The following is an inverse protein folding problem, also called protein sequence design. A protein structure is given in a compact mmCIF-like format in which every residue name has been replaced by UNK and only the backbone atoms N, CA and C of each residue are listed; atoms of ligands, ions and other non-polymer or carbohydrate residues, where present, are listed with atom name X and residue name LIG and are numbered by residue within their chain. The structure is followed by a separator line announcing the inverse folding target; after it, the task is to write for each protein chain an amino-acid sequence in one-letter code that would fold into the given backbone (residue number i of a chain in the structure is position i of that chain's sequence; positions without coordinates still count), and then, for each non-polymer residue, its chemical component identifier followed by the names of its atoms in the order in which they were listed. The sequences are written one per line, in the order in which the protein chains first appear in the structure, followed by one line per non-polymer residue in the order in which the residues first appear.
data_IF_889896474004
#
_entry.id   IF_889896474004
#
_cell.length_a   1.000
_cell.length_b   1.000
_cell.length_c   1.000
_cell.angle_alpha   90.00
_cell.angle_beta   90.00
_cell.angle_gamma   90.00
#
_symmetry.space_group_name_H-M   'P 1'
#
loop_
_entity.id
_entity.type
_entity.pdbx_description
1 polymer ?
#
# COMPACT_ATOMS: atom_id res chain seq x y z
N UNK A 1 -18.89 -7.20 1.87
CA UNK A 1 -17.54 -6.96 1.08
C UNK A 1 -16.52 -7.30 1.88
N UNK A 2 -15.39 -8.39 1.40
CA UNK A 2 -14.49 -8.39 2.38
C UNK A 2 -13.82 -7.40 2.45
N UNK A 3 -12.99 -7.21 3.83
CA UNK A 3 -12.65 -5.78 3.99
C UNK A 3 -11.36 -6.67 3.36
N UNK A 4 -10.79 -6.39 2.51
CA UNK A 4 -9.00 -6.53 2.32
C UNK A 4 -7.82 -5.63 3.65
N UNK A 5 -7.37 -6.72 4.30
CA UNK A 5 -6.80 -6.29 5.09
C UNK A 5 -5.78 -5.53 4.65
N UNK A 6 -5.01 -4.53 5.34
CA UNK A 6 -3.75 -4.36 4.87
C UNK A 6 -3.20 -3.32 6.27
N UNK A 7 -2.11 -3.31 6.04
CA UNK A 7 -1.06 -2.88 7.28
C UNK A 7 -0.18 -1.68 7.29
N UNK A 8 0.69 -1.09 8.21
CA UNK A 8 1.77 -0.55 7.87
C UNK A 8 2.55 -0.98 7.62
N UNK A 9 3.73 -0.76 6.46
CA UNK A 9 4.45 -1.43 5.66
C UNK A 9 4.25 -2.46 4.78
N UNK A 10 2.37 -2.60 4.84
CA UNK A 10 2.04 -3.07 3.46
C UNK A 10 2.53 -2.78 1.81
N UNK A 11 2.87 -3.86 1.59
CA UNK A 11 3.02 -3.50 -0.42
C UNK A 11 2.09 -4.03 -1.30
N UNK A 12 1.04 -2.80 -1.66
CA UNK A 12 -0.14 -3.10 -2.20
C UNK A 12 -0.13 -2.41 -3.79
N UNK A 13 -0.83 -2.84 -4.62
CA UNK A 13 -0.80 -2.76 -5.73
C UNK A 13 -2.31 -1.96 -6.14
N UNK A 14 -1.92 -0.74 -6.54
CA UNK A 14 -3.06 0.23 -7.13
C UNK A 14 -3.68 -0.75 -8.37
N UNK A 15 -5.14 -0.18 -8.77
CA UNK A 15 -5.54 -0.22 -9.65
C UNK A 15 -4.89 0.84 -10.90
N UNK A 16 -4.27 1.77 -10.98
CA UNK A 16 -4.04 3.13 -12.10
C UNK A 16 -2.54 3.11 -11.75
N UNK A 17 -2.26 2.20 -12.67
CA UNK A 17 -0.54 2.75 -12.68
C UNK A 17 -0.16 4.37 -12.28
N UNK A 18 1.10 3.98 -11.92
CA UNK A 18 1.73 5.45 -11.34
C UNK A 18 2.69 5.80 -12.67
N UNK A 19 2.72 7.25 -13.24
CA UNK A 19 3.29 7.79 -14.37
C UNK A 19 4.99 7.07 -14.35
N UNK A 20 5.83 6.35 -13.33
CA UNK A 20 6.99 5.77 -13.66
C UNK A 20 6.68 4.09 -14.44
N UNK A 21 5.32 4.08 -14.24
CA UNK A 21 5.05 2.46 -15.00
C UNK A 21 5.30 1.29 -13.83
N UNK A 22 5.46 1.71 -12.33
CA UNK A 22 5.38 1.31 -11.26
C UNK A 22 3.91 0.88 -10.48
N UNK A 23 3.35 -0.48 -10.46
CA UNK A 23 1.75 -0.02 -9.40
C UNK A 23 1.87 -0.67 -7.86
N UNK A 24 3.21 -0.82 -7.83
CA UNK A 24 3.58 -1.70 -6.32
C UNK A 24 3.68 -0.33 -5.62
N UNK A 25 3.03 -0.06 -4.48
CA UNK A 25 2.95 1.21 -3.93
C UNK A 25 3.42 0.46 -2.24
N UNK A 26 4.13 1.38 -0.98
CA UNK A 26 4.51 0.57 -0.01
C UNK A 26 3.71 1.90 1.17
N UNK A 27 2.52 1.22 1.82
CA UNK A 27 1.69 2.23 2.87
C UNK A 27 3.31 2.65 3.92
N UNK A 28 3.48 3.69 3.87
CA UNK A 28 4.37 4.25 5.33
C UNK A 28 3.79 5.17 6.39
N UNK A 29 2.59 5.63 6.15
CA UNK A 29 1.49 5.63 7.53
C UNK A 29 0.02 5.12 6.86
N UNK A 30 -0.58 5.41 8.13
CA UNK A 30 -1.83 4.70 8.41
C UNK A 30 -2.83 5.90 9.11
N UNK A 31 -3.53 6.87 8.86
CA UNK A 31 -4.79 8.02 9.32
C UNK A 31 -5.60 8.31 8.92
N UNK A 32 -6.07 9.51 8.92
CA UNK A 32 -6.62 10.07 7.94
C UNK A 32 -6.72 9.90 6.92
N UNK A 33 -5.53 10.14 6.23
CA UNK A 33 -4.89 10.08 4.87
C UNK A 33 -3.88 8.95 4.67
N UNK A 34 -3.61 8.72 4.20
CA UNK A 34 -2.62 7.16 3.90
C UNK A 34 -1.27 7.87 3.37
N UNK A 35 -0.44 7.96 3.96
CA UNK A 35 1.28 7.94 3.49
C UNK A 35 1.73 6.87 2.10
N UNK A 36 1.73 6.23 1.31
CA UNK A 36 2.07 5.97 0.29
C UNK A 36 3.13 5.93 -0.42
N UNK A 37 4.16 5.26 -0.46
CA UNK A 37 5.41 5.32 -1.88
C UNK A 37 5.91 4.45 -2.57
N UNK A 38 5.87 4.96 -3.74
CA UNK A 38 6.16 4.16 -4.64
C UNK A 38 7.71 3.35 -4.69
N UNK A 39 7.37 1.94 -4.60
CA UNK A 39 9.00 1.39 -4.73
C UNK A 39 9.54 1.46 -5.86
N UNK A 40 9.37 1.90 -6.57
CA UNK A 40 10.18 1.99 -8.29
C UNK A 40 10.45 3.14 -7.72
N UNK A 41 9.66 4.27 -8.10
CA UNK A 41 10.47 5.84 -7.98
C UNK A 41 10.73 6.51 -6.72
N UNK A 42 10.57 5.91 -5.54
CA UNK A 42 10.80 6.16 -3.74
C UNK A 42 9.51 7.50 -3.97
N UNK A 43 8.91 8.16 -4.77
CA UNK A 43 8.08 8.99 -4.22
C UNK A 43 7.00 8.52 -3.47
N UNK A 44 6.81 9.46 -2.82
CA UNK A 44 5.65 10.33 -1.20
C UNK A 44 4.42 10.57 -1.61
N UNK A 45 3.24 9.85 -1.73
CA UNK A 45 1.97 10.28 -2.19
C UNK A 45 1.34 10.72 -0.79
N UNK A 46 0.23 11.40 -0.29
CA UNK A 46 -0.88 11.55 0.33
C UNK A 46 -1.77 10.88 -0.30
N UNK A 47 -2.59 10.20 -0.15
CA UNK A 47 -4.04 9.63 -0.36
C UNK A 47 -4.71 9.67 0.91
N UNK A 48 -6.09 10.33 0.89
CA UNK A 48 -7.48 10.02 1.36
C UNK A 48 -7.39 8.51 1.46
N UNK A 49 -7.74 7.79 2.48
CA UNK A 49 -8.27 6.28 3.00
C UNK A 49 -9.59 6.64 2.02
N UNK A 50 -10.29 6.75 1.61
CA UNK A 50 -11.65 6.50 0.70
C UNK A 50 -11.09 6.07 -0.36
N UNK A 51 -10.38 7.13 -1.08
CA UNK A 51 -9.76 7.35 -1.92
C UNK A 51 -8.74 5.93 -2.61
N UNK A 52 -7.78 5.72 -1.29
CA UNK A 52 -7.07 4.27 -1.45
C UNK A 52 -8.12 3.03 -1.47
N UNK A 53 -9.06 3.30 -0.68
CA UNK A 53 -9.63 1.69 -1.02
C UNK A 53 -10.39 1.14 -1.55
N UNK A 54 -11.04 2.97 -2.81
CA UNK A 54 -11.46 2.19 -3.87
C UNK A 54 -10.17 2.05 -5.09
N UNK A 55 -9.41 2.66 -4.82
CA UNK A 55 -8.14 2.57 -5.97
C UNK A 55 -7.59 1.23 -5.36
N UNK A 56 -7.63 0.52 -4.42
CA UNK A 56 -6.48 -1.10 -4.03
C UNK A 56 -7.11 -1.70 -5.05
N UNK A 57 -6.21 -2.83 -5.41
CA UNK A 57 -6.50 -3.76 -6.65
C UNK A 57 -6.17 -4.93 -5.58
N UNK A 58 -5.03 -4.91 -4.81
CA UNK A 58 -4.59 -5.84 -4.15
C UNK A 58 -3.45 -5.94 -3.03
N UNK A 59 -3.23 -6.47 -1.82
CA UNK A 59 -2.15 -6.54 -1.72
C UNK A 59 -1.06 -7.71 -1.81
N UNK A 60 -0.38 -7.34 -2.42
CA UNK A 60 1.47 -8.13 -2.65
C UNK A 60 2.23 -8.68 -1.66
N UNK A 61 2.36 -7.57 -0.60
CA UNK A 61 3.31 -8.69 0.48
C UNK A 61 2.83 -7.75 1.77
N UNK A 62 2.27 -8.68 2.90
CA UNK A 62 1.74 -8.36 4.08
C UNK A 62 2.71 -8.07 4.88
N UNK A 63 3.07 -6.95 5.88
CA UNK A 63 3.96 -6.83 6.88
C UNK A 63 4.10 -8.22 8.00
N UNK A 64 2.97 -8.63 8.25
CA UNK A 64 2.23 -9.29 9.55
C UNK A 64 3.18 -9.95 9.05
N UNK A 65 3.23 -10.94 8.08
CA UNK A 65 3.94 -12.56 7.54
C UNK A 65 5.02 -12.61 7.94
N UNK A 66 5.79 -11.62 7.88
CA UNK A 66 7.58 -11.68 8.01
C UNK A 66 7.74 -11.08 9.46
N UNK A 67 7.25 -11.10 10.15
CA UNK A 67 7.22 -11.39 11.86
C UNK A 67 7.18 -12.60 12.38
N UNK A 68 6.83 -13.55 11.87
CA UNK A 68 6.80 -14.83 12.65
C UNK A 68 7.72 -15.68 12.07
N UNK A 69 8.48 -15.80 11.17
CA UNK A 69 9.96 -16.66 11.22
C UNK A 69 11.26 -16.06 12.01
N UNK A 70 11.13 -15.24 12.93
CA UNK A 70 12.22 -15.46 13.63
C UNK A 70 12.37 -15.15 15.05
N UNK A 71 11.59 -16.41 15.27
CA UNK A 71 11.39 -16.92 16.79
C UNK A 71 12.13 -17.97 17.13
#
# INVERSE_FOLDING_TARGET
MEKKQYQLGDIVQMKKPHPCGTNEMEIIRMGMDIRIKCVGCKHSVLVPRTKFESKLKKVLRSNTEIQEESS
#
